data_IF_327240677161
#
_entry.id   IF_327240677161
#
_cell.length_a   1.000
_cell.length_b   1.000
_cell.length_c   1.000
_cell.angle_alpha   90.00
_cell.angle_beta   90.00
_cell.angle_gamma   90.00
#
_symmetry.space_group_name_H-M   'P 1'
#
loop_
_entity.id
_entity.type
_entity.pdbx_description
1 polymer ?
#
# COMPACT_ATOMS: atom_id res chain seq x y z
N UNK A 1 0.12 -3.70 11.22
CA UNK A 1 0.51 -3.92 9.63
C UNK A 1 1.28 -2.34 9.12
N UNK A 2 1.94 -2.36 8.56
CA UNK A 2 2.36 -1.34 8.08
C UNK A 2 1.87 -1.05 6.33
N UNK A 3 1.45 0.29 6.12
CA UNK A 3 0.94 1.09 4.75
C UNK A 3 2.18 1.32 4.19
N UNK A 4 1.57 0.53 2.79
CA UNK A 4 2.85 0.87 1.63
C UNK A 4 2.11 2.21 0.55
N UNK A 5 2.64 2.77 0.68
CA UNK A 5 2.53 4.35 -0.06
C UNK A 5 2.89 3.77 -1.06
N UNK A 6 2.45 4.96 -2.16
CA UNK A 6 3.17 5.07 -3.67
C UNK A 6 3.28 6.96 -3.60
N UNK A 7 3.14 7.28 -5.24
CA UNK A 7 3.40 8.36 -5.60
C UNK A 7 2.32 9.16 -5.39
N UNK A 8 0.68 8.73 -5.22
CA UNK A 8 -0.25 9.74 -4.80
C UNK A 8 -1.23 8.53 -4.65
N UNK A 9 -2.60 8.94 -4.69
CA UNK A 9 -3.85 7.68 -4.22
C UNK A 9 -3.52 6.75 -5.15
N UNK A 10 -3.65 5.41 -4.53
CA UNK A 10 -3.56 3.87 -4.75
C UNK A 10 -5.17 3.05 -5.89
N UNK A 11 -5.09 4.16 -6.96
CA UNK A 11 -6.07 4.17 -7.74
C UNK A 11 -5.81 4.42 -9.19
N UNK A 12 -6.88 3.89 -10.15
CA UNK A 12 -6.52 3.88 -11.52
C UNK A 12 -8.56 4.59 -11.82
N UNK A 13 -8.35 4.91 -13.31
CA UNK A 13 -9.73 5.39 -13.79
C UNK A 13 -10.06 4.67 -14.80
N UNK A 14 -11.17 4.07 -15.15
CA UNK A 14 -11.25 4.01 -16.41
C UNK A 14 -12.33 2.93 -16.11
N UNK A 15 -13.97 3.02 -17.01
CA UNK A 15 -15.09 1.69 -17.13
C UNK A 15 -14.51 0.61 -17.15
N UNK A 16 -13.65 0.73 -18.50
CA UNK A 16 -13.08 -0.19 -19.58
C UNK A 16 -11.76 -0.64 -18.96
N UNK A 17 -11.01 -1.95 -19.22
CA UNK A 17 -9.81 -2.10 -19.48
C UNK A 17 -8.66 -0.81 -20.18
N UNK A 18 -9.36 -0.45 -21.49
CA UNK A 18 -8.98 -0.02 -22.54
C UNK A 18 -8.71 1.67 -22.25
N UNK A 19 -9.77 1.53 -21.49
CA UNK A 19 -9.66 3.00 -20.76
C UNK A 19 -8.56 3.43 -19.07
N UNK A 20 -8.48 2.33 -18.56
CA UNK A 20 -7.36 2.52 -17.70
C UNK A 20 -5.90 2.33 -18.36
N UNK A 21 -5.65 1.74 -18.96
CA UNK A 21 -4.33 1.91 -20.29
C UNK A 21 -4.03 3.13 -20.55
N UNK A 22 -5.10 3.89 -20.28
CA UNK A 22 -5.39 5.68 -20.76
C UNK A 22 -4.76 6.51 -19.70
N UNK A 23 -5.10 5.81 -18.36
CA UNK A 23 -4.66 6.38 -17.41
C UNK A 23 -3.54 6.68 -16.93
N UNK A 24 -2.53 7.12 -17.60
CA UNK A 24 -1.17 6.89 -17.27
C UNK A 24 -0.52 7.32 -15.91
N UNK A 25 -1.26 8.18 -15.27
CA UNK A 25 -0.70 8.53 -14.39
C UNK A 25 -0.90 7.61 -13.07
N UNK A 26 -2.32 7.18 -13.06
CA UNK A 26 -2.25 6.10 -12.25
C UNK A 26 -1.72 4.83 -12.55
N UNK A 27 -1.24 4.48 -13.45
CA UNK A 27 -0.57 3.21 -13.77
C UNK A 27 0.62 3.63 -13.46
N UNK A 28 1.32 4.44 -13.62
CA UNK A 28 2.54 5.05 -12.57
C UNK A 28 2.47 5.11 -11.21
N UNK A 29 1.66 5.54 -10.98
CA UNK A 29 1.22 5.23 -9.31
C UNK A 29 1.09 3.97 -8.82
N UNK A 30 0.44 2.98 -9.20
CA UNK A 30 0.45 1.86 -9.14
C UNK A 30 1.23 0.65 -9.71
N UNK A 31 2.60 1.60 -10.47
CA UNK A 31 4.21 0.58 -10.54
C UNK A 31 4.79 1.39 -9.33
N UNK A 32 4.95 2.32 -9.05
CA UNK A 32 5.69 2.89 -7.70
C UNK A 32 4.88 2.19 -6.81
N UNK A 33 3.79 1.78 -6.34
CA UNK A 33 3.08 0.94 -5.05
C UNK A 33 3.71 -0.58 -5.42
N UNK A 34 3.72 -0.97 -5.93
CA UNK A 34 4.79 -2.77 -6.61
C UNK A 34 5.79 -2.28 -6.13
N UNK A 35 6.24 -1.22 -6.32
CA UNK A 35 7.91 -1.75 -6.50
C UNK A 35 8.33 -1.53 -4.65
N UNK A 36 7.59 -0.25 -3.97
CA UNK A 36 6.95 -0.28 -2.51
C UNK A 36 7.19 -1.46 -1.91
N UNK A 37 5.93 -2.21 -2.28
CA UNK A 37 5.86 -3.36 -1.44
C UNK A 37 6.62 -4.52 -1.97
N UNK A 38 7.26 -4.64 -2.96
CA UNK A 38 8.34 -5.36 -3.19
C UNK A 38 9.55 -5.21 -2.08
N UNK A 39 9.40 -3.94 -2.32
CA UNK A 39 10.99 -3.72 -0.97
C UNK A 39 10.59 -4.06 0.24
N UNK A 40 9.35 -3.51 0.63
CA UNK A 40 8.86 -3.83 2.04
C UNK A 40 9.14 -5.24 2.76
N UNK A 41 8.15 -5.97 1.92
CA UNK A 41 8.46 -7.12 2.00
C UNK A 41 9.61 -7.96 2.01
N UNK A 42 10.79 -7.57 1.37
CA UNK A 42 12.33 -7.92 1.48
C UNK A 42 12.43 -7.61 3.53
N UNK A 43 12.27 -6.23 3.88
CA UNK A 43 12.55 -5.49 4.67
C UNK A 43 11.90 -6.50 5.72
N UNK A 44 10.61 -6.91 5.94
CA UNK A 44 9.71 -7.55 6.40
C UNK A 44 10.38 -8.94 6.75
N UNK A 45 10.88 -9.51 5.64
CA UNK A 45 11.60 -10.57 5.73
C UNK A 45 12.80 -10.63 7.03
N UNK A 46 13.96 -9.55 5.92
CA UNK A 46 14.76 -9.29 6.65
C UNK A 46 14.52 -9.05 8.52
N UNK A 47 14.04 -8.34 8.67
CA UNK A 47 13.61 -8.12 10.29
C UNK A 47 13.04 -9.33 11.01
N UNK A 48 11.95 -10.30 10.18
CA UNK A 48 12.03 -11.76 11.14
C UNK A 48 13.11 -12.22 11.49
N UNK A 49 14.52 -12.30 10.46
CA UNK A 49 15.42 -13.06 10.42
C UNK A 49 16.35 -12.71 11.34
N UNK A 50 16.02 -11.59 11.71
CA UNK A 50 16.81 -10.44 12.65
C UNK A 50 16.13 -10.43 14.36
N UNK A 51 15.02 -11.25 14.15
CA UNK A 51 14.44 -11.37 15.65
C UNK A 51 13.45 -10.43 15.76
N UNK A 52 13.12 -9.18 14.98
CA UNK A 52 12.39 -7.99 14.70
C UNK A 52 10.98 -8.36 14.58
N UNK A 53 9.91 -8.54 16.08
CA UNK A 53 8.22 -8.84 15.68
C UNK A 53 7.27 -7.87 15.02
N UNK A 54 6.66 -8.29 14.65
CA UNK A 54 5.53 -7.23 13.67
C UNK A 54 5.16 -6.35 14.99
N UNK A 55 4.95 -5.27 14.62
CA UNK A 55 3.95 -4.16 15.95
C UNK A 55 3.24 -4.06 16.20
N UNK A 56 2.54 -4.12 17.18
CA UNK A 56 1.12 -4.40 17.90
C UNK A 56 0.22 -2.96 18.22
N UNK A 57 -0.46 -2.49 17.46
CA UNK A 57 -1.34 -1.65 17.86
C UNK A 57 -2.21 -2.03 18.15
N UNK A 58 -2.49 -0.99 19.40
CA UNK A 58 -3.99 -1.17 19.85
C UNK A 58 -4.74 -0.47 19.29
N UNK A 59 -6.37 -1.21 18.88
CA UNK A 59 -7.57 -0.20 17.76
C UNK A 59 -8.02 0.27 18.85
N UNK A 60 -8.83 1.18 18.85
CA UNK A 60 -9.84 1.96 19.00
C UNK A 60 -10.67 2.40 18.79
N UNK A 61 -12.28 1.99 18.80
CA UNK A 61 -13.07 2.39 18.44
C UNK A 61 -13.46 3.72 18.55
N UNK A 62 -13.88 4.59 17.95
CA UNK A 62 -14.32 5.76 18.00
C UNK A 62 -15.39 6.16 17.92
N UNK A 63 -16.63 5.86 18.76
CA UNK A 63 -17.85 6.61 18.68
C UNK A 63 -18.20 7.97 18.47
N UNK A 64 -18.22 9.19 17.86
CA UNK A 64 -18.65 9.97 18.26
C UNK A 64 -20.27 10.93 18.03
N UNK A 65 -20.98 10.11 17.79
CA UNK A 65 -22.59 9.68 18.13
C UNK A 65 -23.19 8.46 18.67
N UNK A 66 -23.64 8.91 20.23
CA UNK A 66 -24.48 8.00 21.34
C UNK A 66 -25.56 7.26 20.44
#
# INVERSE_FOLDING_TARGET
MPIVTSNYWNEVHGHTPSDVEQDREGLDTMYALGKNMAWMLKCIEAGKKAGIEVPQNKKRTTNFIR
#
